data_IF_754838401670
#
_entry.id   IF_754838401670
#
_cell.length_a   1.000
_cell.length_b   1.000
_cell.length_c   1.000
_cell.angle_alpha   90.00
_cell.angle_beta   90.00
_cell.angle_gamma   90.00
#
_symmetry.space_group_name_H-M   'P 1'
#
loop_
_entity.id
_entity.type
_entity.pdbx_description
1 polymer ?
#
# COMPACT_ATOMS: atom_id res chain seq x y z
N UNK A 1 0.46 -0.32 10.41
CA UNK A 1 -0.80 -1.05 10.39
C UNK A 1 -1.70 -0.73 11.25
N UNK A 2 -1.29 0.40 12.59
CA UNK A 2 -2.15 0.29 13.57
C UNK A 2 -3.00 1.82 13.40
N UNK A 3 -2.40 2.66 12.59
CA UNK A 3 -3.21 3.67 12.46
C UNK A 3 -4.03 3.41 11.13
N UNK A 4 -3.56 2.61 10.03
CA UNK A 4 -4.51 1.98 9.32
C UNK A 4 -5.87 1.55 9.73
N UNK A 5 -5.85 0.80 10.89
CA UNK A 5 -7.04 0.39 11.27
C UNK A 5 -7.47 1.22 11.98
N UNK A 6 -7.00 2.16 13.02
CA UNK A 6 -7.89 3.01 13.88
C UNK A 6 -8.46 3.86 13.03
N UNK A 7 -7.98 4.31 11.91
CA UNK A 7 -8.37 5.85 11.05
C UNK A 7 -9.19 5.11 9.94
N UNK A 8 -9.27 3.10 9.98
CA UNK A 8 -10.36 2.68 8.69
C UNK A 8 -12.20 3.72 8.63
N UNK A 9 -12.56 3.79 9.69
CA UNK A 9 -13.59 4.23 10.08
C UNK A 9 -13.75 5.74 9.88
N UNK A 10 -12.85 6.77 9.26
CA UNK A 10 -12.49 8.19 8.69
C UNK A 10 -12.79 8.00 7.45
N UNK A 11 -12.45 6.74 6.69
CA UNK A 11 -12.51 6.69 5.17
C UNK A 11 -13.53 6.40 4.82
N UNK A 12 -14.52 6.94 3.73
CA UNK A 12 -16.06 6.62 3.28
C UNK A 12 -15.74 4.95 2.45
N UNK A 13 -14.63 4.53 2.18
CA UNK A 13 -14.60 3.32 1.58
C UNK A 13 -12.92 2.49 1.76
N UNK A 14 -12.64 1.48 1.28
CA UNK A 14 -11.52 1.14 1.55
C UNK A 14 -10.56 1.26 0.39
N UNK A 15 -11.24 1.67 -0.63
CA UNK A 15 -10.26 2.42 -1.79
C UNK A 15 -10.17 4.05 -1.67
N UNK A 16 -10.95 4.64 -1.12
CA UNK A 16 -10.67 5.78 -0.73
C UNK A 16 -10.00 6.72 0.02
N UNK A 17 -9.21 5.70 1.17
CA UNK A 17 -7.94 6.40 2.03
C UNK A 17 -7.44 5.16 3.07
N UNK A 18 -7.96 4.15 2.33
CA UNK A 18 -7.28 3.20 3.56
C UNK A 18 -5.49 3.28 3.48
N UNK A 19 -5.38 3.03 2.21
CA UNK A 19 -3.62 2.84 1.80
C UNK A 19 -3.62 4.61 2.36
N UNK A 20 -3.90 5.69 2.34
CA UNK A 20 -3.62 7.12 2.66
C UNK A 20 -3.39 6.59 4.17
N UNK A 21 -4.26 6.00 5.08
CA UNK A 21 -4.08 6.18 6.23
C UNK A 21 -2.62 5.19 6.75
N UNK A 22 -2.75 3.73 5.95
CA UNK A 22 -1.51 3.43 5.87
C UNK A 22 -0.15 3.81 5.77
N UNK A 23 -0.05 5.26 4.65
CA UNK A 23 1.21 6.19 4.73
C UNK A 23 1.14 7.10 5.48
N UNK A 24 0.02 7.68 5.39
CA UNK A 24 -0.03 8.29 7.21
C UNK A 24 0.87 7.88 8.48
N UNK A 25 0.48 6.71 8.46
CA UNK A 25 1.15 5.97 9.86
C UNK A 25 2.80 5.57 9.70
N UNK A 26 2.99 5.00 8.06
CA UNK A 26 4.62 5.05 7.90
C UNK A 26 5.69 6.23 7.39
N UNK A 27 4.63 6.72 7.91
CA UNK A 27 5.22 8.10 7.89
C UNK A 27 5.25 9.20 8.58
N UNK A 28 4.68 8.96 9.36
CA UNK A 28 4.64 9.80 10.60
C UNK A 28 3.64 10.76 10.83
N UNK A 29 3.29 11.21 9.69
CA UNK A 29 2.47 12.14 9.31
C UNK A 29 0.94 12.30 9.49
N UNK A 30 0.46 13.39 9.49
CA UNK A 30 -0.91 13.43 8.93
C UNK A 30 -1.15 14.02 7.91
N UNK A 31 -2.47 12.70 7.61
CA UNK A 31 -2.57 13.38 5.66
C UNK A 31 -4.18 13.59 5.84
N UNK A 32 -4.14 14.65 4.74
CA UNK A 32 -5.66 15.07 4.67
C UNK A 32 -5.94 15.48 3.04
N UNK A 33 -7.36 14.95 3.20
CA UNK A 33 -8.12 15.25 1.94
C UNK A 33 -9.61 16.56 2.13
N UNK A 34 -8.97 17.42 1.74
CA UNK A 34 -9.59 18.58 2.18
C UNK A 34 -11.09 18.64 2.08
N UNK A 35 -11.79 18.80 3.05
CA UNK A 35 -13.82 18.61 3.55
C UNK A 35 -14.13 17.36 3.59
N UNK A 36 -13.41 16.03 3.50
CA UNK A 36 -13.33 15.01 3.57
C UNK A 36 -13.02 14.32 4.46
N UNK A 37 -11.47 14.18 4.96
CA UNK A 37 -11.51 13.27 6.30
C UNK A 37 -9.82 13.53 6.41
N UNK A 38 -9.19 13.62 7.53
CA UNK A 38 -7.67 13.19 8.03
C UNK A 38 -7.28 11.98 8.62
N UNK A 39 -6.92 11.21 8.28
CA UNK A 39 -5.67 10.27 8.93
C UNK A 39 -4.20 10.43 9.47
N UNK A 40 -3.59 9.81 10.51
CA UNK A 40 -2.56 10.13 10.87
C UNK A 40 -2.56 10.54 12.08
N UNK A 41 -1.63 10.85 12.42
CA UNK A 41 -0.74 11.64 13.86
C UNK A 41 0.34 12.72 12.86
N UNK A 42 0.23 13.78 13.67
CA UNK A 42 0.97 14.69 13.04
C UNK A 42 2.36 14.83 14.00
N UNK A 43 2.96 13.28 14.04
CA UNK A 43 4.06 13.34 15.01
C UNK A 43 5.38 13.85 14.34
N UNK A 44 5.22 13.79 12.89
CA UNK A 44 6.78 15.11 12.09
C UNK A 44 5.67 16.05 11.30
N UNK A 45 6.71 16.91 11.22
CA UNK A 45 6.09 17.95 9.82
C UNK A 45 5.74 17.51 8.51
N UNK A 46 4.79 17.75 7.99
CA UNK A 46 4.77 17.30 6.47
C UNK A 46 5.45 18.40 5.53
N UNK A 47 6.53 17.60 5.21
CA UNK A 47 7.31 18.27 3.93
C UNK A 47 7.38 17.51 3.13
N UNK A 48 8.06 17.96 1.72
CA UNK A 48 8.45 17.19 0.15
C UNK A 48 9.61 16.22 0.59
N UNK A 49 10.45 16.17 1.93
CA UNK A 49 11.26 14.84 2.00
C UNK A 49 10.35 13.53 2.07
N UNK A 50 9.55 13.34 2.42
CA UNK A 50 8.35 12.37 2.86
C UNK A 50 8.13 11.94 1.37
N UNK A 51 8.07 12.57 0.08
CA UNK A 51 8.07 12.19 -0.79
C UNK A 51 9.27 10.82 -1.38
N UNK A 52 9.76 11.36 -0.91
CA UNK A 52 11.19 10.21 -1.20
C UNK A 52 10.98 8.98 -0.13
N UNK A 53 11.00 9.44 1.05
CA UNK A 53 10.27 7.89 1.48
C UNK A 53 9.16 7.52 1.24
N UNK A 54 7.87 8.12 0.99
CA UNK A 54 6.54 7.25 0.20
C UNK A 54 7.30 6.46 -1.38
N UNK A 55 8.18 6.88 -2.34
CA UNK A 55 8.78 6.27 -3.50
C UNK A 55 9.46 5.19 -2.63
N UNK A 56 10.28 5.31 -1.52
CA UNK A 56 11.07 4.08 -1.39
C UNK A 56 10.55 3.13 -0.18
N UNK A 57 9.63 3.37 0.12
CA UNK A 57 8.47 2.57 0.53
C UNK A 57 7.34 1.64 -0.59
N UNK A 58 6.56 2.24 -1.46
CA UNK A 58 6.22 2.25 -2.82
C UNK A 58 7.61 0.99 -3.68
N UNK A 59 8.93 1.35 -3.63
CA UNK A 59 9.79 0.93 -3.98
C UNK A 59 9.41 -1.21 -3.88
N UNK A 60 9.82 -0.57 -2.14
CA UNK A 60 9.60 -2.00 -1.09
C UNK A 60 8.54 -3.35 -1.57
N UNK A 61 7.03 -2.28 -1.69
CA UNK A 61 5.81 -3.03 -1.62
C UNK A 61 6.18 -3.51 -3.06
N UNK A 62 6.70 -2.89 -4.18
CA UNK A 62 6.50 -3.38 -5.79
C UNK A 62 7.36 -4.73 -5.42
N UNK A 63 8.96 -4.87 -5.21
CA UNK A 63 9.41 -5.74 -5.36
C UNK A 63 9.10 -7.16 -4.44
N UNK A 64 8.06 -6.69 -3.09
CA UNK A 64 7.70 -7.77 -2.45
C UNK A 64 6.84 -8.43 -2.93
N UNK A 65 5.58 -7.43 -3.92
CA UNK A 65 4.82 -8.02 -4.43
C UNK A 65 5.13 -9.16 -5.99
N UNK A 66 6.31 -8.60 -6.99
CA UNK A 66 6.84 -9.39 -7.46
C UNK A 66 7.42 -10.73 -6.93
N UNK A 67 8.08 -10.60 -5.58
CA UNK A 67 8.58 -11.57 -5.59
C UNK A 67 7.73 -13.18 -4.74
N UNK A 68 6.60 -12.46 -4.20
CA UNK A 68 5.57 -12.97 -3.43
C UNK A 68 4.13 -13.51 -4.01
N UNK A 69 4.40 -13.13 -5.30
CA UNK A 69 2.85 -13.03 -5.62
C UNK A 69 3.32 -13.53 -7.06
N UNK A 70 3.51 -12.44 -7.86
CA UNK A 70 4.12 -12.65 -9.31
C UNK A 70 5.22 -13.71 -9.94
N UNK A 71 5.99 -14.07 -9.14
CA UNK A 71 7.31 -15.29 -9.70
C UNK A 71 6.33 -16.61 -9.19
N UNK A 72 5.58 -16.67 -7.94
CA UNK A 72 4.94 -17.79 -7.84
C UNK A 72 3.69 -17.94 -8.73
N UNK A 73 2.93 -16.69 -9.27
CA UNK A 73 2.25 -17.59 -10.05
C UNK A 73 3.23 -17.67 -11.53
N UNK A 74 3.89 -17.39 -12.01
CA UNK A 74 4.37 -17.35 -13.44
C UNK A 74 5.26 -18.96 -13.34
N UNK A 75 5.41 -19.28 -11.77
CA UNK A 75 6.30 -20.09 -11.84
C UNK A 75 5.00 -21.81 -11.57
N UNK A 76 4.46 -21.74 -11.44
CA UNK A 76 2.92 -22.71 -11.21
C UNK A 76 2.27 -22.48 -12.48
N UNK A 77 2.21 -21.28 -13.35
CA UNK A 77 2.04 -21.89 -15.08
C UNK A 77 2.69 -22.07 -15.38
N UNK A 78 4.12 -21.83 -15.38
CA UNK A 78 4.92 -22.55 -16.00
C UNK A 78 5.02 -24.25 -15.98
N UNK A 79 4.49 -24.46 -14.72
CA UNK A 79 4.67 -25.92 -14.36
C UNK A 79 3.16 -26.93 -14.88
N UNK A 80 2.11 -25.99 -15.50
CA UNK A 80 0.69 -26.44 -15.14
C UNK A 80 0.40 -26.22 -16.53
N UNK A 81 0.61 -25.42 -17.38
CA UNK A 81 0.23 -25.29 -19.12
C UNK A 81 1.02 -26.00 -19.96
N UNK A 82 1.72 -26.53 -19.46
CA UNK A 82 2.59 -28.11 -20.39
C UNK A 82 2.21 -28.96 -20.12
N UNK A 83 1.41 -29.41 -19.01
CA UNK A 83 1.08 -30.07 -18.54
C UNK A 83 -1.14 -30.18 -19.28
N UNK A 84 -1.14 -29.32 -19.58
CA UNK A 84 -2.98 -29.23 -20.15
C UNK A 84 -2.46 -30.03 -21.67
N UNK A 85 -3.49 -31.22 -21.58
CA UNK A 85 -3.52 -31.52 -23.51
C UNK A 85 -4.09 -30.15 -24.24
N UNK A 86 -4.02 -30.42 -25.70
CA UNK A 86 -4.24 -29.62 -26.52
C UNK A 86 -5.49 -30.43 -27.00
N UNK A 87 -6.48 -29.38 -26.16
CA UNK A 87 -7.99 -30.48 -27.14
C UNK A 87 -7.80 -29.45 -28.36
#
# INVERSE_FOLDING_TARGET
>A
WAIAHRDQAKVPSRNHGWQMAAMAGALQVRLEKPSYYAVGDEIAELSSTHIFRALRIRNAVLVLFVLLIVLPILFSVSLFLPSLPIM
#
